data_IF_517451517936
#
_entry.id   IF_517451517936
#
_cell.length_a   1.000
_cell.length_b   1.000
_cell.length_c   1.000
_cell.angle_alpha   90.00
_cell.angle_beta   90.00
_cell.angle_gamma   90.00
#
_symmetry.space_group_name_H-M   'P 1'
#
loop_
_entity.id
_entity.type
_entity.pdbx_description
1 polymer ?
#
# COMPACT_ATOMS: atom_id res chain seq x y z
N UNK A 1 -11.00 18.19 8.82
CA UNK A 1 -11.02 16.47 8.35
C UNK A 1 -9.72 16.66 7.07
N UNK A 2 -9.04 15.59 7.37
CA UNK A 2 -8.17 15.32 6.49
C UNK A 2 -8.44 14.47 5.02
N UNK A 3 -8.64 14.93 4.06
CA UNK A 3 -9.04 14.55 2.53
C UNK A 3 -7.84 12.93 2.23
N UNK A 4 -8.33 11.97 2.83
CA UNK A 4 -7.22 10.55 2.10
C UNK A 4 -7.16 10.46 0.95
N UNK A 5 -6.33 10.60 0.17
CA UNK A 5 -6.02 10.18 -1.58
C UNK A 5 -5.36 9.52 -1.71
N UNK A 6 -6.42 8.42 -2.09
CA UNK A 6 -5.76 7.08 -2.83
C UNK A 6 -5.76 7.15 -3.99
N UNK A 7 -4.10 6.30 -4.15
CA UNK A 7 -3.39 6.64 -5.47
C UNK A 7 -4.24 5.69 -6.39
N UNK A 8 -4.10 4.47 -5.85
CA UNK A 8 -4.79 3.47 -6.75
C UNK A 8 -5.91 2.42 -5.56
N UNK A 9 -6.64 1.54 -6.04
CA UNK A 9 -8.03 0.73 -5.66
C UNK A 9 -7.24 -0.39 -5.00
N UNK A 10 -7.85 -0.53 -4.23
CA UNK A 10 -7.91 -2.08 -3.53
C UNK A 10 -8.03 -3.23 -4.66
N UNK A 11 -8.65 -2.91 -5.40
CA UNK A 11 -8.91 -4.44 -6.75
C UNK A 11 -7.45 -4.02 -7.20
N UNK A 12 -7.30 -3.07 -7.24
CA UNK A 12 -6.30 -2.60 -8.07
C UNK A 12 -4.94 -3.53 -7.78
N UNK A 13 -4.39 -3.41 -6.25
CA UNK A 13 -3.39 -4.06 -5.75
C UNK A 13 -3.49 -5.22 -5.29
N UNK A 14 -4.49 -5.85 -5.25
CA UNK A 14 -5.24 -7.69 -5.24
C UNK A 14 -4.34 -8.03 -7.08
N UNK A 15 -5.22 -7.38 -8.06
CA UNK A 15 -4.44 -7.70 -9.04
C UNK A 15 -3.09 -7.50 -9.08
N UNK A 16 -2.28 -6.38 -8.87
CA UNK A 16 -0.75 -6.89 -8.89
C UNK A 16 -0.26 -7.63 -7.92
N UNK A 17 -0.91 -8.07 -6.96
CA UNK A 17 -0.19 -8.59 -6.10
C UNK A 17 -1.15 -9.62 -5.65
N UNK A 18 -1.49 -10.74 -6.31
CA UNK A 18 -2.40 -11.96 -6.00
C UNK A 18 -1.82 -12.31 -4.67
N UNK A 19 -0.48 -12.33 -4.40
CA UNK A 19 -0.75 -13.03 -3.08
C UNK A 19 -1.44 -12.61 -1.75
N UNK A 20 -2.11 -11.19 -1.82
CA UNK A 20 -2.78 -10.66 -0.88
C UNK A 20 -4.24 -11.28 -0.98
N UNK A 21 -4.36 -12.34 0.12
CA UNK A 21 -6.14 -13.14 0.08
C UNK A 21 -6.83 -12.65 -0.20
N UNK A 22 -8.00 -12.93 -1.00
CA UNK A 22 -9.13 -12.00 -0.94
C UNK A 22 -9.73 -11.69 0.90
N UNK A 23 -9.44 -12.37 1.60
CA UNK A 23 -10.13 -12.29 2.72
C UNK A 23 -9.57 -10.99 3.65
N UNK A 24 -8.19 -10.59 3.04
CA UNK A 24 -7.91 -9.42 3.92
C UNK A 24 -8.34 -8.16 3.77
N UNK A 25 -9.02 -7.60 4.91
CA UNK A 25 -9.75 -6.70 4.52
C UNK A 25 -9.05 -5.33 4.47
N UNK A 26 -10.18 -4.85 3.15
CA UNK A 26 -9.66 -3.20 2.22
C UNK A 26 -9.36 -2.62 3.42
N UNK A 27 -9.80 -2.24 4.53
CA UNK A 27 -9.21 -1.05 5.44
C UNK A 27 -7.71 -1.35 5.69
N UNK A 28 -7.51 -2.18 5.56
CA UNK A 28 -6.08 -3.08 6.21
C UNK A 28 -5.26 -2.32 4.44
N UNK A 29 -5.34 -2.41 3.62
CA UNK A 29 -4.64 -2.37 1.92
C UNK A 29 -4.77 -0.81 2.48
N UNK A 30 -5.99 -0.20 2.72
CA UNK A 30 -5.94 1.27 2.34
C UNK A 30 -5.35 1.72 3.97
N UNK A 31 -5.19 1.51 4.73
CA UNK A 31 -4.39 1.99 6.10
C UNK A 31 -2.93 1.97 5.88
N UNK A 32 -2.35 1.44 5.21
CA UNK A 32 -1.11 0.52 4.68
C UNK A 32 -0.63 1.14 3.16
N UNK A 33 -1.59 1.88 2.31
CA UNK A 33 -1.78 2.47 1.07
C UNK A 33 -1.22 4.02 1.69
N UNK A 34 -1.83 4.17 2.48
CA UNK A 34 -1.68 5.97 2.67
C UNK A 34 -0.27 5.81 3.40
N UNK A 35 0.25 4.77 4.51
CA UNK A 35 1.84 5.05 4.57
C UNK A 35 2.78 4.78 3.68
N UNK A 36 2.11 3.88 2.69
CA UNK A 36 3.05 3.74 1.71
C UNK A 36 3.41 5.09 0.85
N UNK A 37 2.18 5.85 0.43
CA UNK A 37 2.36 6.65 -0.38
C UNK A 37 3.38 7.67 0.33
N UNK A 38 2.72 8.23 1.32
CA UNK A 38 3.80 9.01 2.54
C UNK A 38 5.22 8.92 2.40
N UNK A 39 5.23 8.18 2.70
CA UNK A 39 6.59 7.50 2.59
C UNK A 39 7.34 6.86 1.15
N UNK A 40 6.93 5.71 0.73
CA UNK A 40 8.07 4.85 -0.56
C UNK A 40 7.68 5.70 -1.81
N UNK A 41 6.91 5.97 -2.09
CA UNK A 41 6.13 6.95 -3.30
C UNK A 41 6.97 8.55 -3.03
N UNK A 42 6.83 8.62 -1.91
CA UNK A 42 7.08 10.60 -1.88
C UNK A 42 8.37 10.58 -1.79
N UNK A 43 9.43 9.45 -1.51
CA UNK A 43 10.54 9.43 -1.93
C UNK A 43 11.06 9.31 -3.20
N UNK A 44 10.54 8.16 -4.00
CA UNK A 44 10.73 8.07 -5.45
C UNK A 44 11.02 9.14 -5.93
N UNK A 45 10.05 10.24 -5.98
CA UNK A 45 9.61 10.52 -6.99
C UNK A 45 9.48 11.97 -6.33
N UNK A 46 10.11 12.42 -5.08
CA UNK A 46 10.12 13.88 -4.61
C UNK A 46 8.52 14.06 -3.76
N UNK A 47 9.08 15.24 -2.99
CA UNK A 47 7.78 15.50 -2.38
C UNK A 47 7.45 16.74 -3.01
N UNK A 48 8.07 17.48 -3.83
CA UNK A 48 7.15 18.63 -4.54
C UNK A 48 5.85 17.93 -6.03
N UNK A 49 6.89 16.62 -6.52
CA UNK A 49 5.91 16.22 -7.32
C UNK A 49 4.53 14.89 -6.52
N UNK A 50 5.08 14.52 -5.67
CA UNK A 50 4.23 13.96 -5.32
C UNK A 50 2.90 14.52 -4.96
N UNK A 51 2.67 15.40 -4.03
CA UNK A 51 2.14 16.65 -3.87
C UNK A 51 1.49 17.21 -5.23
N UNK A 52 1.48 17.32 -6.35
CA UNK A 52 1.12 17.70 -7.31
C UNK A 52 0.33 16.42 -8.20
N UNK A 53 1.03 15.47 -8.12
CA UNK A 53 0.46 14.53 -8.73
C UNK A 53 -1.16 13.96 -7.72
N UNK A 54 -1.33 13.83 -6.49
CA UNK A 54 -2.02 14.00 -5.29
C UNK A 54 -3.11 15.04 -5.39
N UNK A 55 -2.84 16.28 -6.06
CA UNK A 55 -3.71 17.08 -6.05
C UNK A 55 -4.15 17.46 -7.49
N UNK A 56 -3.93 16.42 -8.67
CA UNK A 56 -4.08 16.32 -9.81
C UNK A 56 -5.19 15.01 -10.18
N UNK A 57 -5.08 14.09 -9.31
CA UNK A 57 -5.95 13.00 -8.73
C UNK A 57 -7.12 13.37 -8.28
N UNK A 58 -6.91 14.50 -7.47
CA UNK A 58 -8.65 14.91 -6.24
C UNK A 58 -9.07 15.70 -7.76
N UNK A 59 -8.73 16.28 -8.37
CA UNK A 59 -8.71 17.20 -9.55
C UNK A 59 -9.18 16.16 -10.53
N UNK A 60 -8.94 15.38 -11.13
CA UNK A 60 -9.00 14.67 -12.02
C UNK A 60 -8.32 15.54 -13.29
N UNK A 61 -7.19 15.76 -13.03
CA UNK A 61 -6.43 16.44 -14.27
C UNK A 61 -5.27 15.87 -14.23
N UNK A 62 -4.81 14.60 -14.21
CA UNK A 62 -3.80 14.03 -14.31
C UNK A 62 -3.51 13.72 -15.75
N UNK A 63 -1.82 13.75 -16.43
CA UNK A 63 -1.97 13.67 -17.64
C UNK A 63 -1.24 12.63 -18.17
N UNK A 64 -1.76 12.48 -19.40
CA UNK A 64 -1.06 11.37 -19.96
C UNK A 64 0.05 10.54 -19.57
N UNK A 65 0.83 11.40 -19.81
CA UNK A 65 1.89 11.24 -19.42
C UNK A 65 2.12 10.72 -17.63
N UNK A 66 1.57 11.25 -16.95
CA UNK A 66 1.71 10.91 -15.39
C UNK A 66 0.66 9.55 -15.90
N UNK A 67 -0.21 9.34 -16.20
CA UNK A 67 -0.92 8.31 -16.13
C UNK A 67 -0.49 6.75 -16.61
N UNK A 68 0.58 7.23 -17.23
CA UNK A 68 1.21 6.01 -17.96
C UNK A 68 2.63 5.82 -16.80
N UNK A 69 3.08 6.60 -16.36
CA UNK A 69 4.29 6.46 -15.37
C UNK A 69 3.26 5.69 -14.24
N UNK A 70 2.14 6.00 -13.82
CA UNK A 70 1.70 5.70 -12.52
C UNK A 70 1.33 4.04 -13.11
N UNK A 71 0.65 3.95 -14.48
CA UNK A 71 0.08 2.83 -14.05
C UNK A 71 1.18 1.70 -14.07
N UNK A 72 2.13 1.80 -14.64
CA UNK A 72 3.52 1.47 -15.31
C UNK A 72 4.35 1.38 -14.40
N UNK A 73 4.64 2.00 -13.59
CA UNK A 73 5.44 1.98 -12.52
C UNK A 73 5.07 2.26 -11.31
N UNK A 74 4.65 3.13 -10.78
CA UNK A 74 4.14 3.39 -9.14
C UNK A 74 3.09 3.06 -8.51
N UNK A 75 2.00 2.68 -9.85
CA UNK A 75 1.11 1.41 -9.11
C UNK A 75 1.70 0.07 -8.55
N UNK A 76 2.91 -0.75 -9.54
CA UNK A 76 2.96 -1.42 -9.28
C UNK A 76 4.36 -1.17 -7.80
N UNK A 77 5.26 -0.14 -8.02
CA UNK A 77 6.07 -0.02 -6.14
C UNK A 77 5.10 -0.18 -5.45
N UNK A 78 4.07 0.73 -5.48
CA UNK A 78 3.20 0.76 -4.35
C UNK A 78 2.73 0.16 -3.79
N UNK A 79 1.85 -1.05 -4.72
CA UNK A 79 1.27 -2.49 -4.64
C UNK A 79 2.35 -3.41 -3.82
N UNK A 80 3.54 -3.65 -4.23
CA UNK A 80 4.42 -4.60 -3.72
C UNK A 80 5.25 -3.72 -2.11
N UNK A 81 4.86 -2.72 -1.78
CA UNK A 81 5.82 -2.15 -1.13
C UNK A 81 4.13 -2.17 0.26
N UNK A 82 2.86 -2.22 -0.18
CA UNK A 82 2.07 -2.81 0.47
C UNK A 82 1.61 -4.27 0.84
N UNK A 83 1.95 -4.94 -0.06
CA UNK A 83 2.42 -6.25 -0.17
C UNK A 83 3.62 -6.45 1.05
N UNK A 84 4.59 -5.97 1.09
CA UNK A 84 5.75 -6.19 2.08
C UNK A 84 5.54 -5.84 3.68
N UNK A 85 4.59 -4.76 3.46
CA UNK A 85 4.42 -3.94 4.84
C UNK A 85 3.29 -5.00 5.67
N UNK A 86 2.24 -5.84 5.18
CA UNK A 86 1.42 -6.16 5.05
C UNK A 86 1.84 -8.10 5.62
N UNK A 87 3.02 -8.65 4.82
CA UNK A 87 3.22 -9.60 5.43
C UNK A 87 4.44 -9.55 6.85
N UNK A 88 4.58 -8.08 6.56
CA UNK A 88 5.36 -8.02 7.90
C UNK A 88 4.27 -7.59 8.74
N UNK A 89 3.44 -6.88 9.11
CA UNK A 89 2.28 -6.58 9.96
C UNK A 89 1.52 -7.50 10.31
N UNK A 90 1.42 -8.22 9.24
CA UNK A 90 1.04 -9.83 9.58
C UNK A 90 1.42 -10.96 10.28
N UNK A 91 2.44 -11.22 10.19
CA UNK A 91 3.53 -12.19 10.37
C UNK A 91 3.74 -11.94 12.26
N UNK A 92 3.26 -10.30 12.31
CA UNK A 92 3.22 -10.45 13.98
C UNK A 92 2.11 -9.56 15.06
N UNK A 93 1.78 -10.03 15.83
CA UNK A 93 0.66 -9.54 16.36
C UNK A 93 0.50 -9.31 17.65
N UNK A 94 0.19 -8.08 17.83
CA UNK A 94 0.08 -7.40 19.34
C UNK A 94 -1.03 -7.67 19.94
N UNK A 95 -1.03 -8.83 20.94
CA UNK A 95 -2.29 -8.90 21.70
C UNK A 95 -2.59 -9.19 23.52
N UNK A 96 -3.09 -9.67 24.28
CA UNK A 96 -3.44 -8.99 25.33
C UNK A 96 -1.54 -9.78 25.76
N UNK A 97 -1.09 -10.75 25.26
CA UNK A 97 0.08 -11.78 26.09
C UNK A 97 1.25 -10.32 25.05
N UNK A 98 0.96 -9.73 24.65
CA UNK A 98 2.09 -9.04 23.69
C UNK A 98 2.27 -9.28 22.38
N UNK A 99 3.42 -9.19 21.89
CA UNK A 99 3.72 -9.54 20.49
C UNK A 99 4.10 -10.48 19.88
N UNK A 100 3.38 -11.28 19.35
CA UNK A 100 3.59 -12.32 18.79
C UNK A 100 3.61 -12.63 17.72
N UNK A 101 4.81 -13.76 17.08
CA UNK A 101 5.47 -13.91 15.71
C UNK A 101 4.16 -14.64 15.52
N UNK A 102 3.67 -14.96 14.51
CA UNK A 102 2.49 -15.78 13.54
C UNK A 102 3.15 -16.87 12.91
N UNK A 103 4.36 -16.93 12.69
CA UNK A 103 4.80 -18.30 11.67
C UNK A 103 5.79 -19.03 13.07
N UNK A 104 5.45 -18.98 13.80
CA UNK A 104 6.28 -19.24 15.30
C UNK A 104 5.13 -20.43 15.29
N UNK A 105 3.91 -20.63 15.23
CA UNK A 105 2.50 -21.48 15.80
C UNK A 105 3.21 -22.75 14.80
N UNK A 106 3.63 -22.45 13.38
CA UNK A 106 4.24 -23.22 12.21
C UNK A 106 5.24 -23.78 12.45
N UNK A 107 6.85 -23.25 12.98
CA UNK A 107 7.63 -23.77 13.46
C UNK A 107 7.74 -24.83 14.32
N UNK A 108 6.66 -24.44 15.75
CA UNK A 108 6.75 -25.34 16.78
C UNK A 108 6.02 -26.37 16.05
N UNK A 109 5.58 -27.21 15.10
CA UNK A 109 5.06 -28.03 15.05
C UNK A 109 6.66 -28.88 14.06
N UNK A 110 7.38 -28.39 14.16
CA UNK A 110 8.64 -28.52 12.84
C UNK A 110 9.58 -29.90 14.13
#
# INVERSE_FOLDING_TARGET
MIDLTYMISASTVRQLCPQIAITVDESLIYNQMILSQDTTIKNCIGHRWYRLLLDNIVNDEVSEVDQYLFDNYLAYILSYDILKQLIITMSYQLNDAGLRIKISDHSQLA
#
